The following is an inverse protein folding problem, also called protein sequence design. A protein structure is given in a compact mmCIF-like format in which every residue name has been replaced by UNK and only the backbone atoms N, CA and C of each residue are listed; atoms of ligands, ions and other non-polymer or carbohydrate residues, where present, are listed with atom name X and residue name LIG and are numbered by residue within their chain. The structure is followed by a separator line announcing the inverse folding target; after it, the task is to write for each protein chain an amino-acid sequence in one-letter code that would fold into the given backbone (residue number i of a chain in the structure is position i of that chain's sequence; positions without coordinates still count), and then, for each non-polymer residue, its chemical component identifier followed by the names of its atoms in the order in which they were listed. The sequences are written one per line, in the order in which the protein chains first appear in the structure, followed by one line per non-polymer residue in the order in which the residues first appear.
data_IF_732656593397
#
_entry.id   IF_732656593397
#
_cell.length_a   1.000
_cell.length_b   1.000
_cell.length_c   1.000
_cell.angle_alpha   90.00
_cell.angle_beta   90.00
_cell.angle_gamma   90.00
#
_symmetry.space_group_name_H-M   'P 1'
#
loop_
_entity.id
_entity.type
_entity.pdbx_description
1 polymer ?
#
# COMPACT_ATOMS: atom_id res chain seq x y z
N UNK A 1 -2.20 -7.57 0.12
CA UNK A 1 -0.60 -7.20 0.31
C UNK A 1 0.04 -7.43 0.94
N UNK A 2 1.16 -7.91 1.19
CA UNK A 2 2.11 -8.61 2.72
C UNK A 2 3.51 -7.69 2.83
N UNK A 3 3.59 -7.06 4.25
CA UNK A 3 5.01 -6.69 4.52
C UNK A 3 5.64 -7.60 5.53
N UNK A 4 7.42 -7.42 5.28
CA UNK A 4 8.04 -8.26 5.52
C UNK A 4 8.49 -7.57 6.92
N UNK A 5 8.14 -8.46 8.13
CA UNK A 5 8.25 -7.92 9.50
C UNK A 5 10.09 -8.28 9.71
N UNK A 6 10.56 -7.51 10.74
CA UNK A 6 11.96 -7.46 10.77
C UNK A 6 12.41 -8.99 12.31
N UNK A 7 12.10 -9.85 11.80
CA UNK A 7 12.54 -10.96 12.56
C UNK A 7 13.85 -11.73 11.87
N UNK A 8 14.70 -12.40 12.89
CA UNK A 8 15.62 -13.10 11.94
C UNK A 8 15.32 -14.20 11.35
N UNK A 9 14.12 -14.90 11.07
CA UNK A 9 13.24 -15.83 10.29
C UNK A 9 12.34 -14.86 8.92
N UNK A 10 11.97 -15.20 7.82
CA UNK A 10 11.77 -14.46 7.39
C UNK A 10 9.96 -14.96 7.43
N UNK A 11 9.63 -13.69 8.08
CA UNK A 11 8.03 -13.66 7.83
C UNK A 11 7.48 -12.80 7.34
N UNK A 12 6.01 -12.56 6.78
CA UNK A 12 5.44 -11.65 6.26
C UNK A 12 4.06 -11.52 7.46
N UNK A 13 3.61 -10.32 7.44
CA UNK A 13 2.12 -9.67 7.96
C UNK A 13 1.49 -9.46 6.34
N UNK A 14 0.51 -10.35 5.98
CA UNK A 14 -0.65 -10.19 5.24
C UNK A 14 -1.88 -9.44 5.71
N UNK A 15 -2.55 -8.51 4.62
CA UNK A 15 -3.68 -8.19 4.90
C UNK A 15 -4.46 -8.03 3.81
N UNK A 16 -5.33 -8.04 3.69
CA UNK A 16 -6.93 -7.96 2.78
C UNK A 16 -7.37 -6.69 2.60
N UNK A 17 -7.80 -5.56 1.71
CA UNK A 17 -8.73 -4.52 1.98
C UNK A 17 -9.34 -4.72 0.70
N UNK A 18 -10.74 -4.27 0.54
CA UNK A 18 -12.20 -4.31 -0.50
C UNK A 18 -11.10 -3.00 -1.20
N UNK A 19 -11.50 -3.12 -2.50
CA UNK A 19 -11.71 -2.03 -3.35
C UNK A 19 -10.10 -1.86 -3.84
N UNK A 20 -9.13 -2.90 -4.05
CA UNK A 20 -7.98 -2.74 -3.87
C UNK A 20 -7.11 -2.57 -5.10
N UNK A 21 -6.59 -1.94 -5.80
CA UNK A 21 -6.22 -1.43 -7.11
C UNK A 21 -4.72 -1.31 -7.17
N UNK A 22 -3.78 -1.99 -8.45
CA UNK A 22 -2.42 -1.97 -8.09
C UNK A 22 -2.11 -1.17 -9.81
N UNK A 23 -1.24 -0.04 -9.39
CA UNK A 23 -0.49 0.90 -10.37
C UNK A 23 0.81 0.59 -10.44
N UNK A 24 1.27 0.49 -11.93
CA UNK A 24 2.88 0.66 -12.36
C UNK A 24 2.45 2.53 -12.53
N UNK A 25 3.40 3.44 -11.57
CA UNK A 25 3.25 4.30 -11.72
C UNK A 25 5.11 4.84 -12.23
N UNK A 26 5.35 5.98 -13.07
CA UNK A 26 6.72 6.46 -13.42
C UNK A 26 6.99 7.69 -11.58
N UNK A 27 8.23 7.60 -11.73
CA UNK A 27 8.86 8.17 -10.44
C UNK A 27 9.95 9.44 -11.10
N UNK A 28 10.02 10.07 -10.76
CA UNK A 28 10.99 10.96 -11.17
C UNK A 28 11.69 11.97 -10.15
N UNK A 29 13.11 11.77 -10.03
CA UNK A 29 13.64 12.31 -8.87
C UNK A 29 14.58 13.69 -9.09
N UNK A 30 15.06 14.84 -8.23
CA UNK A 30 15.56 16.10 -8.58
C UNK A 30 16.27 16.27 -9.62
N UNK A 31 17.45 15.49 -9.77
CA UNK A 31 18.35 15.13 -11.03
C UNK A 31 17.70 14.44 -12.08
N UNK A 32 16.22 14.79 -12.18
CA UNK A 32 15.53 13.98 -13.39
C UNK A 32 15.66 12.44 -13.59
N UNK A 33 16.36 11.46 -13.05
CA UNK A 33 16.46 10.43 -12.91
C UNK A 33 14.96 9.50 -13.09
N UNK A 34 14.55 8.60 -14.02
CA UNK A 34 13.51 8.05 -14.04
C UNK A 34 13.21 6.61 -13.25
N UNK A 35 12.05 6.31 -13.04
CA UNK A 35 12.17 4.79 -12.59
C UNK A 35 10.76 4.70 -12.49
N UNK A 36 10.04 3.35 -12.60
CA UNK A 36 8.72 2.63 -11.96
C UNK A 36 8.61 2.47 -10.71
N UNK A 37 7.98 2.66 -10.06
CA UNK A 37 6.89 2.13 -8.70
C UNK A 37 5.55 1.57 -8.93
N UNK A 38 5.70 0.47 -7.99
CA UNK A 38 4.35 0.12 -7.82
C UNK A 38 3.42 0.89 -6.68
N UNK A 39 2.21 1.32 -7.11
CA UNK A 39 1.38 2.22 -6.38
C UNK A 39 0.21 1.32 -6.05
N UNK A 40 -0.50 1.00 -4.69
CA UNK A 40 -1.83 0.45 -4.19
C UNK A 40 -2.28 1.42 -3.71
N UNK A 41 -4.03 1.58 -4.74
CA UNK A 41 -4.91 2.18 -3.76
C UNK A 41 -6.11 1.40 -3.44
N UNK A 42 -6.44 1.75 -1.93
CA UNK A 42 -7.65 1.65 -1.56
C UNK A 42 -8.65 2.29 -1.70
N UNK A 43 -9.69 2.06 -2.35
CA UNK A 43 -11.11 2.63 -3.15
C UNK A 43 -12.13 2.34 -1.65
N UNK A 44 -12.35 1.22 -1.16
CA UNK A 44 -12.92 1.23 0.35
C UNK A 44 -12.29 0.57 1.18
N UNK A 45 -12.21 1.76 2.28
CA UNK A 45 -11.40 2.02 3.47
C UNK A 45 -12.32 1.65 4.72
N UNK A 46 -13.43 1.26 4.78
CA UNK A 46 -14.43 1.11 5.36
C UNK A 46 -13.88 -0.05 6.86
N UNK A 47 -13.64 -0.98 5.91
CA UNK A 47 -12.89 -1.58 6.91
C UNK A 47 -11.32 -1.96 7.45
N UNK A 48 -10.82 -0.63 7.48
CA UNK A 48 -9.82 -0.13 7.84
C UNK A 48 -9.84 -0.21 9.21
N UNK A 49 -8.36 -0.68 10.26
CA UNK A 49 -8.43 0.05 11.42
C UNK A 49 -8.56 1.73 11.78
N UNK A 50 -9.70 2.29 12.56
CA UNK A 50 -10.46 3.38 12.64
C UNK A 50 -9.16 3.87 13.51
N UNK A 51 -8.40 3.16 14.33
CA UNK A 51 -7.21 3.91 15.31
C UNK A 51 -6.16 4.50 14.43
N UNK A 52 -5.88 3.50 13.71
CA UNK A 52 -4.26 3.87 13.01
C UNK A 52 -4.96 4.84 11.78
N UNK A 53 -5.88 4.71 11.51
CA UNK A 53 -6.42 5.69 10.37
C UNK A 53 -6.59 6.72 11.00
N UNK A 54 -7.36 7.76 12.05
CA UNK A 54 -7.06 8.81 12.60
C UNK A 54 -5.70 9.22 12.80
N UNK A 55 -5.11 8.33 13.40
CA UNK A 55 -3.09 8.42 13.83
C UNK A 55 -2.44 8.91 12.66
N UNK A 56 -2.56 8.40 11.71
CA UNK A 56 -1.49 8.20 10.76
C UNK A 56 -2.04 9.56 9.97
N UNK A 57 -3.24 9.41 9.11
CA UNK A 57 -3.94 10.23 8.07
C UNK A 57 -5.44 11.26 8.78
N UNK A 58 -5.24 11.14 9.71
CA UNK A 58 -6.21 12.24 10.63
C UNK A 58 -7.96 11.76 9.95
N UNK A 59 -7.91 10.61 9.15
CA UNK A 59 -9.12 10.28 8.59
C UNK A 59 -9.74 9.00 8.88
N UNK A 60 -11.17 9.35 8.69
CA UNK A 60 -12.11 8.16 9.31
C UNK A 60 -12.04 6.83 8.17
N UNK A 61 -12.10 5.63 8.72
CA UNK A 61 -12.81 4.50 7.70
C UNK A 61 -14.07 5.08 6.34
N UNK A 62 -14.07 4.33 5.34
CA UNK A 62 -14.89 5.18 4.34
C UNK A 62 -14.94 6.35 3.80
N UNK A 63 -14.33 7.39 4.59
CA UNK A 63 -14.19 8.75 3.95
C UNK A 63 -13.73 9.21 2.34
N UNK A 64 -12.37 8.57 2.61
CA UNK A 64 -12.12 8.64 1.50
C UNK A 64 -10.94 7.44 1.00
N UNK A 65 -10.47 7.47 0.06
CA UNK A 65 -9.45 6.26 -1.07
C UNK A 65 -7.91 6.48 -0.27
N UNK A 66 -7.32 5.55 0.06
CA UNK A 66 -6.27 5.48 0.90
C UNK A 66 -4.96 4.97 -0.31
N UNK A 67 -4.19 5.39 -0.74
CA UNK A 67 -3.34 5.58 -1.60
C UNK A 67 -1.62 5.40 -1.01
N UNK A 68 -0.55 4.66 -1.20
CA UNK A 68 0.63 4.11 -1.32
C UNK A 68 1.43 3.83 -1.61
N UNK A 69 2.97 3.80 -1.85
CA UNK A 69 3.83 3.23 -2.34
C UNK A 69 4.48 1.77 -1.94
N UNK A 70 4.86 0.93 -2.79
CA UNK A 70 4.99 -0.46 -2.14
C UNK A 70 6.43 -0.30 -1.61
N UNK A 71 7.14 -0.41 -1.11
CA UNK A 71 8.53 -0.69 -0.21
C UNK A 71 9.17 -1.69 -0.52
N UNK A 72 10.05 -1.94 -0.57
CA UNK A 72 11.03 -3.18 -0.47
C UNK A 72 10.96 -4.26 0.08
N UNK A 73 9.94 -4.03 0.87
CA UNK A 73 9.72 -4.90 2.18
C UNK A 73 8.64 -5.48 1.75
N UNK A 74 7.86 -5.21 0.92
CA UNK A 74 6.39 -5.29 0.69
C UNK A 74 6.02 -6.41 -0.63
N UNK A 75 5.00 -7.34 -1.01
CA UNK A 75 5.06 -8.00 -1.82
C UNK A 75 3.43 -7.97 -2.13
N UNK A 76 2.57 -7.96 -3.49
CA UNK A 76 1.30 -8.15 -4.17
C UNK A 76 1.50 -8.97 -5.06
N UNK A 77 0.03 -9.61 -5.56
CA UNK A 77 -0.45 -10.57 -6.35
C UNK A 77 -1.53 -9.98 -6.62
N UNK A 78 -1.10 -9.63 -8.39
CA UNK A 78 -2.55 -9.09 -9.41
C UNK A 78 -2.86 -10.10 -9.91
N UNK A 79 -3.70 -10.17 -10.10
CA UNK A 79 -4.42 -11.24 -10.79
C UNK A 79 -4.00 -11.16 -12.33
N UNK A 80 -3.27 -12.76 -13.11
CA UNK A 80 -3.41 -12.34 -14.48
C UNK A 80 -4.19 -12.41 -15.22
N UNK A 81 -4.69 -10.47 -16.27
CA UNK A 81 -5.72 -10.71 -16.67
C UNK A 81 -4.89 -10.79 -18.47
#
# INVERSE_FOLDING_TARGET
MCHRLNFQKVVFYCHEIHGTTAFMVPLVASDGTKTQALAVCHTDTSGMNQQMLRQIMKADPGSNPVCHFLGNKAILWVPNL
#
